data_IF_472717231169
#
_entry.id   IF_472717231169
#
_cell.length_a   1.000
_cell.length_b   1.000
_cell.length_c   1.000
_cell.angle_alpha   90.00
_cell.angle_beta   90.00
_cell.angle_gamma   90.00
#
_symmetry.space_group_name_H-M   'P 1'
#
loop_
_entity.id
_entity.type
_entity.pdbx_description
1 polymer ?
#
# COMPACT_ATOMS: atom_id res chain seq x y z
N UNK A 1 6.48 -10.77 -0.12
CA UNK A 1 5.64 -10.50 0.26
C UNK A 1 4.24 -10.00 -0.66
N UNK A 2 2.88 -10.58 -0.81
CA UNK A 2 1.81 -10.30 -1.59
C UNK A 2 1.09 -8.67 -0.60
N UNK A 3 0.65 -7.84 -1.19
CA UNK A 3 -0.54 -7.05 -0.57
C UNK A 3 -1.54 -6.53 -1.56
N UNK A 4 -2.42 -6.16 -1.28
CA UNK A 4 -3.46 -5.90 -1.96
C UNK A 4 -4.69 -4.82 -1.01
N UNK A 5 -4.60 -3.53 -2.00
CA UNK A 5 -5.20 -2.85 -1.50
C UNK A 5 -6.12 -2.17 -1.97
N UNK A 6 -7.86 -2.07 -1.47
CA UNK A 6 -9.39 -1.34 -2.53
C UNK A 6 -9.04 0.31 -1.49
N UNK A 7 -9.63 1.46 -2.84
CA UNK A 7 -9.27 2.57 -2.38
C UNK A 7 -10.27 3.50 -3.56
N UNK A 8 -10.59 4.69 -2.89
CA UNK A 8 -11.35 5.69 -3.92
C UNK A 8 -9.66 7.26 -4.21
N UNK A 9 -9.11 7.07 -3.31
CA UNK A 9 -7.85 8.04 -3.87
C UNK A 9 -6.80 7.18 -3.63
N UNK A 10 -6.59 6.86 -5.49
CA UNK A 10 -5.40 5.43 -5.75
C UNK A 10 -4.06 6.11 -5.72
N UNK A 11 -3.95 7.07 -5.87
CA UNK A 11 -3.01 8.28 -6.16
C UNK A 11 -2.16 8.54 -4.67
N UNK A 12 -3.15 8.69 -3.72
CA UNK A 12 -2.04 9.04 -2.46
C UNK A 12 -1.58 7.84 -2.14
N UNK A 13 -2.60 6.64 -1.97
CA UNK A 13 -1.88 5.16 -1.81
C UNK A 13 -0.86 4.48 -2.39
N UNK A 14 -0.76 4.79 -3.51
CA UNK A 14 0.30 4.32 -4.70
C UNK A 14 1.40 5.06 -3.78
N UNK A 15 1.02 5.94 -4.05
CA UNK A 15 2.65 7.12 -3.64
C UNK A 15 2.92 6.92 -2.23
N UNK A 16 1.98 6.64 -1.20
CA UNK A 16 2.29 6.19 0.07
C UNK A 16 3.41 4.62 0.33
N UNK A 17 2.60 3.82 -1.01
CA UNK A 17 2.92 2.52 -0.53
C UNK A 17 4.61 2.33 -1.44
N UNK A 18 4.69 3.44 -2.34
CA UNK A 18 5.90 3.53 -2.90
C UNK A 18 6.80 4.13 -2.43
N UNK A 19 6.54 4.89 -1.45
CA UNK A 19 7.80 5.81 -0.61
C UNK A 19 7.99 5.42 0.36
N UNK A 20 7.42 4.01 1.22
CA UNK A 20 7.43 3.66 2.76
C UNK A 20 8.27 2.48 2.08
N UNK A 21 8.18 1.92 0.47
CA UNK A 21 8.58 0.30 0.20
C UNK A 21 10.93 1.50 0.04
N UNK A 22 11.02 2.75 -0.32
CA UNK A 22 11.72 3.24 -0.45
C UNK A 22 12.67 3.46 0.15
N UNK A 23 11.69 3.81 1.33
CA UNK A 23 12.37 4.58 2.58
C UNK A 23 13.13 3.16 3.43
N UNK A 24 12.34 2.36 2.77
CA UNK A 24 13.22 0.79 3.72
C UNK A 24 13.91 0.10 2.97
N UNK A 25 14.34 0.51 1.77
CA UNK A 25 15.33 0.10 0.71
C UNK A 25 14.58 -1.22 0.36
N UNK A 26 13.25 -1.04 0.11
CA UNK A 26 12.86 -2.41 -0.05
C UNK A 26 12.31 -2.32 -2.23
N UNK A 27 12.09 -3.44 -2.89
CA UNK A 27 12.05 -3.15 -4.27
C UNK A 27 11.03 -3.88 -4.18
N UNK A 28 9.82 -3.45 -5.29
CA UNK A 28 8.65 -4.49 -5.81
C UNK A 28 9.27 -5.08 -6.90
N UNK A 29 8.73 -6.45 -7.15
CA UNK A 29 8.93 -7.35 -8.15
C UNK A 29 7.33 -7.22 -9.26
N UNK A 30 6.21 -6.67 -8.17
CA UNK A 30 4.99 -5.82 -8.86
C UNK A 30 4.66 -4.95 -8.30
N UNK A 31 4.38 -3.62 -9.06
CA UNK A 31 3.39 -2.68 -8.57
C UNK A 31 2.26 -2.26 -9.19
N UNK A 32 0.86 -2.52 -9.27
CA UNK A 32 0.11 -2.57 -10.21
C UNK A 32 -1.32 -2.15 -9.99
N UNK A 33 -1.85 -0.95 -10.64
CA UNK A 33 -3.12 -0.02 -10.04
C UNK A 33 -3.96 -0.76 -11.12
N UNK A 34 -5.08 -1.26 -11.08
CA UNK A 34 -7.03 -1.50 -11.56
C UNK A 34 -7.51 -0.44 -11.12
N UNK A 35 -8.33 0.04 -12.18
CA UNK A 35 -10.06 0.18 -11.99
C UNK A 35 -10.71 -1.23 -11.66
N UNK A 36 -11.29 -1.17 -10.83
CA UNK A 36 -12.76 -1.78 -10.09
C UNK A 36 -13.80 -1.14 -10.29
N UNK A 37 -14.80 -1.56 -10.39
CA UNK A 37 -15.90 -1.42 -10.82
C UNK A 37 -16.82 -0.13 -9.58
N UNK A 38 -17.39 0.85 -9.97
CA UNK A 38 -17.99 2.19 -8.86
C UNK A 38 -17.00 2.68 -8.22
N UNK A 39 -16.18 2.95 -9.20
CA UNK A 39 -15.21 4.18 -8.90
C UNK A 39 -13.89 4.20 -7.91
N UNK A 40 -14.17 2.20 -7.49
CA UNK A 40 -13.10 2.05 -6.76
C UNK A 40 -11.87 1.75 -7.68
N UNK A 41 -10.66 1.88 -7.09
CA UNK A 41 -9.34 1.10 -7.51
C UNK A 41 -8.77 0.27 -6.86
N UNK A 42 -8.17 -0.98 -7.48
CA UNK A 42 -7.35 -1.46 -6.87
C UNK A 42 -5.61 -1.61 -6.87
N UNK A 43 -5.22 -1.61 -5.95
CA UNK A 43 -3.75 -1.28 -5.51
C UNK A 43 -2.82 -3.06 -5.18
N UNK A 44 -2.45 -3.71 -6.22
CA UNK A 44 -1.87 -5.28 -6.31
C UNK A 44 -0.34 -4.84 -6.13
N UNK A 45 0.23 -5.14 -5.19
CA UNK A 45 1.59 -5.00 -5.35
C UNK A 45 2.34 -6.18 -4.55
N UNK A 46 3.78 -6.41 -4.92
CA UNK A 46 4.15 -8.15 -4.38
C UNK A 46 5.77 -7.27 -3.98
N UNK A 47 6.18 -7.82 -2.89
CA UNK A 47 7.86 -6.44 -2.28
C UNK A 47 9.03 -8.23 -2.22
N UNK A 48 9.72 -7.86 -3.30
CA UNK A 48 10.95 -8.52 -3.32
C UNK A 48 12.04 -8.39 -1.74
N UNK A 49 11.44 -8.72 -0.75
CA UNK A 49 12.04 -8.41 0.49
C UNK A 49 12.11 -10.09 1.23
N UNK A 50 12.94 -10.26 1.53
CA UNK A 50 13.19 -12.00 2.27
C UNK A 50 12.86 -11.80 3.69
N UNK A 51 13.55 -10.14 4.20
CA UNK A 51 13.25 -10.17 6.01
C UNK A 51 12.12 -9.79 6.48
N UNK A 52 11.43 -10.92 6.80
CA UNK A 52 10.51 -10.88 7.79
C UNK A 52 9.73 -9.84 8.85
N UNK A 53 11.12 -9.62 9.31
CA UNK A 53 11.03 -8.03 10.24
C UNK A 53 10.76 -7.22 9.35
N UNK A 54 11.04 -6.87 8.53
CA UNK A 54 11.24 -5.17 7.26
C UNK A 54 9.51 -5.29 6.97
N UNK A 55 9.40 -6.97 6.48
CA UNK A 55 8.19 -6.81 5.28
C UNK A 55 7.03 -7.00 6.78
N UNK A 56 6.95 -7.25 8.08
CA UNK A 56 6.05 -6.91 9.03
C UNK A 56 5.94 -5.55 9.02
N UNK A 57 7.16 -4.49 9.47
CA UNK A 57 7.31 -3.60 9.34
C UNK A 57 6.57 -2.49 8.69
N UNK A 58 6.65 -2.63 7.21
CA UNK A 58 6.30 -2.48 6.19
C UNK A 58 4.39 -2.41 6.07
N UNK A 59 4.10 -3.71 6.60
CA UNK A 59 2.96 -3.94 6.22
C UNK A 59 2.18 -3.24 7.70
N UNK A 60 2.47 -2.87 8.82
CA UNK A 60 1.80 -2.12 10.12
C UNK A 60 2.36 -0.91 9.73
N UNK A 61 3.16 -0.32 8.89
CA UNK A 61 3.14 1.58 8.86
C UNK A 61 1.77 1.38 7.32
N UNK A 62 1.75 0.34 6.34
CA UNK A 62 0.88 1.06 5.31
C UNK A 62 -0.77 0.75 6.39
N UNK A 63 -1.14 -0.29 7.12
CA UNK A 63 -2.21 -0.47 7.81
C UNK A 63 -2.38 0.85 8.71
N UNK A 64 -1.37 1.22 9.18
CA UNK A 64 -1.36 2.58 9.95
C UNK A 64 -1.99 3.78 9.42
N UNK A 65 -1.28 3.48 7.93
CA UNK A 65 -2.29 5.05 7.29
C UNK A 65 -3.32 4.78 6.69
N UNK A 66 -3.99 3.71 6.12
CA UNK A 66 -4.88 3.36 6.00
C UNK A 66 -6.34 3.93 6.98
N UNK A 67 -5.93 3.28 8.12
CA UNK A 67 -6.30 3.36 9.67
C UNK A 67 -6.84 5.05 9.96
N UNK A 68 -5.83 5.88 9.10
CA UNK A 68 -6.03 7.29 9.28
C UNK A 68 -6.34 7.76 8.35
N UNK A 69 -6.44 7.00 7.43
CA UNK A 69 -7.10 8.03 6.36
C UNK A 69 -8.58 7.44 6.19
N UNK A 70 -8.96 6.53 6.81
CA UNK A 70 -10.55 6.18 6.67
C UNK A 70 -11.11 7.42 8.24
N UNK A 71 -10.28 7.38 9.32
CA UNK A 71 -10.71 7.90 10.23
C UNK A 71 -10.52 9.52 10.20
N UNK A 72 -9.74 9.96 9.00
CA UNK A 72 -9.96 11.58 8.30
C UNK A 72 -11.51 11.55 7.93
N UNK A 73 -12.07 10.09 7.03
CA UNK A 73 -13.04 10.62 6.17
C UNK A 73 -14.17 11.00 6.77
N UNK A 74 -14.46 9.79 7.91
CA UNK A 74 -15.80 10.08 8.64
C UNK A 74 -16.15 11.35 9.99
N UNK A 75 -15.40 12.41 9.27
CA UNK A 75 -15.58 13.67 10.11
C UNK A 75 -16.36 14.84 9.03
#
# INVERSE_FOLDING_TARGET
MQGFLRCSDPLGNMCRVADTARRMGMSFSLFKLEKHEADAFALTFTLDEQNAQKVTTFAQRIGLYIDLTEEIVDV
#
